data_IF_879840334040
#
_entry.id   IF_879840334040
#
_cell.length_a   1.000
_cell.length_b   1.000
_cell.length_c   1.000
_cell.angle_alpha   90.00
_cell.angle_beta   90.00
_cell.angle_gamma   90.00
#
_symmetry.space_group_name_H-M   'P 1'
#
loop_
_entity.id
_entity.type
_entity.pdbx_description
1 polymer ?
#
# COMPACT_ATOMS: atom_id res chain seq x y z
N UNK A 1 19.01 33.76 -11.22
CA UNK A 1 18.03 32.97 -11.11
C UNK A 1 17.01 33.69 -11.27
N UNK A 2 15.94 33.14 -11.33
CA UNK A 2 14.88 34.08 -12.07
C UNK A 2 14.03 34.32 -10.57
N UNK A 3 13.69 35.84 -9.89
CA UNK A 3 13.15 36.48 -8.93
C UNK A 3 11.49 36.73 -9.35
N UNK A 4 11.02 36.29 -8.35
CA UNK A 4 9.28 36.78 -8.64
C UNK A 4 9.29 37.53 -7.06
N UNK A 5 7.63 38.03 -6.95
CA UNK A 5 7.31 38.56 -5.41
C UNK A 5 6.08 37.95 -4.65
N UNK A 6 6.30 37.52 -3.98
CA UNK A 6 4.31 37.45 -3.20
C UNK A 6 3.36 38.59 -3.39
N UNK A 7 2.72 37.96 -4.04
CA UNK A 7 1.48 39.41 -4.05
C UNK A 7 0.47 39.34 -3.37
N UNK A 8 -0.12 37.72 -3.19
CA UNK A 8 -0.96 37.24 -2.01
C UNK A 8 -0.99 36.25 -0.99
N UNK A 9 -0.91 35.90 -0.51
CA UNK A 9 -1.38 34.35 0.59
C UNK A 9 -3.05 34.19 0.91
N UNK A 10 -3.18 32.68 0.83
CA UNK A 10 -4.62 32.43 0.77
C UNK A 10 -4.66 31.60 1.24
N UNK A 11 -4.16 31.01 2.81
CA UNK A 11 -3.64 29.47 3.12
C UNK A 11 -2.63 29.24 2.68
N UNK A 12 -2.32 27.59 2.51
CA UNK A 12 -1.80 26.95 1.57
C UNK A 12 -1.47 27.51 0.21
N UNK A 13 -2.14 28.17 -0.50
CA UNK A 13 -2.01 28.90 -1.62
C UNK A 13 -1.17 30.39 -1.81
N UNK A 14 -0.29 30.43 -2.89
CA UNK A 14 0.77 31.94 -3.00
C UNK A 14 0.26 32.11 -4.04
N UNK A 15 0.05 33.69 -4.33
CA UNK A 15 0.65 33.81 -5.85
C UNK A 15 1.51 34.58 -5.95
N UNK A 16 3.25 34.53 -6.46
CA UNK A 16 3.79 34.89 -7.16
C UNK A 16 3.52 35.47 -8.47
N UNK A 17 4.24 37.01 -8.34
CA UNK A 17 4.72 37.78 -9.96
C UNK A 17 6.11 37.89 -10.26
N UNK A 18 5.94 37.72 -11.32
CA UNK A 18 7.90 37.94 -12.07
C UNK A 18 7.89 38.70 -13.04
N UNK A 19 8.41 39.89 -13.08
CA UNK A 19 8.71 40.95 -13.17
C UNK A 19 9.21 40.82 -14.99
N UNK A 20 10.27 39.91 -15.37
CA UNK A 20 10.31 40.02 -16.66
C UNK A 20 9.66 38.96 -17.79
N UNK A 21 8.55 38.97 -16.95
CA UNK A 21 7.78 37.45 -18.25
C UNK A 21 8.13 36.22 -18.55
N UNK A 22 9.10 35.95 -18.14
CA UNK A 22 9.50 34.59 -17.76
C UNK A 22 9.21 33.81 -16.69
N UNK A 23 8.01 33.29 -16.87
CA UNK A 23 7.47 32.79 -15.86
C UNK A 23 7.86 31.33 -16.15
N UNK A 24 8.30 30.50 -14.38
CA UNK A 24 8.46 29.47 -14.01
C UNK A 24 7.00 28.45 -14.79
N UNK A 25 7.45 26.78 -15.50
CA UNK A 25 6.39 26.45 -15.64
C UNK A 25 5.75 25.81 -14.41
N UNK A 26 4.14 25.31 -14.89
CA UNK A 26 3.77 24.28 -14.18
C UNK A 26 4.50 23.32 -13.78
N UNK A 27 4.60 23.45 -12.28
CA UNK A 27 4.98 21.92 -11.61
C UNK A 27 6.51 22.36 -11.11
N UNK A 28 7.44 23.54 -11.52
CA UNK A 28 8.40 23.85 -10.80
C UNK A 28 8.21 23.80 -9.39
N UNK A 29 9.21 24.35 -8.53
CA UNK A 29 9.82 24.32 -7.20
C UNK A 29 10.08 25.68 -7.56
N UNK A 30 9.61 26.70 -6.27
CA UNK A 30 10.11 27.95 -5.94
C UNK A 30 10.59 27.95 -4.31
N UNK A 31 11.29 28.60 -3.81
CA UNK A 31 11.70 28.62 -3.22
C UNK A 31 11.54 29.86 -1.71
N UNK A 32 11.40 30.18 -0.66
CA UNK A 32 11.01 31.36 -0.33
C UNK A 32 11.34 31.35 1.17
N UNK A 33 12.27 32.33 1.90
CA UNK A 33 13.08 32.10 2.46
C UNK A 33 11.71 32.63 4.06
N UNK A 34 11.13 32.22 4.71
CA UNK A 34 10.35 32.62 5.94
C UNK A 34 10.48 32.35 7.47
N UNK A 35 11.40 33.13 8.21
CA UNK A 35 11.62 33.17 9.70
C UNK A 35 12.91 32.56 9.52
N UNK A 36 14.01 32.55 8.22
CA UNK A 36 15.77 32.14 8.54
C UNK A 36 15.20 30.18 8.19
N UNK A 37 13.79 29.76 7.27
CA UNK A 37 14.09 28.33 7.13
C UNK A 37 13.66 28.79 5.88
N UNK A 38 13.99 28.20 4.35
CA UNK A 38 13.73 27.73 3.19
C UNK A 38 12.42 27.00 3.29
N UNK A 39 11.49 27.72 2.16
CA UNK A 39 9.95 26.94 2.36
C UNK A 39 9.64 26.43 1.38
N UNK A 40 9.36 25.76 0.51
CA UNK A 40 8.91 25.50 -1.20
C UNK A 40 8.08 25.41 -1.07
N UNK A 41 7.65 25.52 -2.59
CA UNK A 41 6.09 25.88 -3.25
C UNK A 41 6.25 25.22 -4.45
N UNK A 42 5.53 25.02 -5.44
CA UNK A 42 4.89 24.42 -5.89
C UNK A 42 3.71 25.06 -7.10
N UNK A 43 4.43 25.41 -8.59
CA UNK A 43 3.51 26.09 -9.44
C UNK A 43 2.71 25.32 -9.90
N UNK A 44 1.13 25.95 -9.55
CA UNK A 44 -0.23 24.80 -9.53
C UNK A 44 -0.36 25.63 -11.35
N UNK A 45 -0.59 26.49 -11.24
CA UNK A 45 -1.33 27.52 -12.62
C UNK A 45 -0.43 28.82 -12.78
N UNK A 46 -1.15 29.23 -14.40
CA UNK A 46 -0.58 30.55 -14.74
C UNK A 46 -1.91 31.20 -14.66
N UNK A 47 -1.87 32.65 -14.17
CA UNK A 47 -3.53 33.71 -13.97
C UNK A 47 -3.14 34.69 -14.62
N UNK A 48 -2.03 34.60 -15.34
CA UNK A 48 -1.96 35.58 -16.57
C UNK A 48 -1.42 36.99 -15.70
N UNK A 49 -0.64 38.22 -16.28
CA UNK A 49 0.09 39.06 -16.02
C UNK A 49 1.06 38.80 -15.21
N UNK A 50 1.87 37.97 -15.91
CA UNK A 50 3.26 37.68 -15.44
C UNK A 50 3.25 36.68 -13.65
N UNK A 51 1.69 36.60 -13.19
CA UNK A 51 1.54 35.77 -12.04
C UNK A 51 1.34 34.50 -12.46
N UNK A 52 1.64 33.87 -11.36
CA UNK A 52 1.74 32.18 -10.89
C UNK A 52 0.95 32.15 -9.64
N UNK A 53 0.01 31.35 -9.77
CA UNK A 53 -0.82 30.43 -8.75
C UNK A 53 0.21 29.09 -8.17
N UNK A 54 1.11 29.28 -6.98
CA UNK A 54 1.40 28.40 -6.01
C UNK A 54 0.97 27.51 -5.02
N UNK A 55 1.05 26.32 -4.91
CA UNK A 55 0.80 25.69 -3.55
C UNK A 55 2.20 25.49 -2.88
N UNK A 56 1.88 25.67 -1.25
CA UNK A 56 3.12 25.56 -0.31
C UNK A 56 2.98 23.95 0.16
N UNK A 57 4.07 23.67 0.06
CA UNK A 57 4.82 22.49 0.87
C UNK A 57 5.32 22.06 2.15
N UNK A 58 5.36 23.87 2.83
CA UNK A 58 5.08 23.71 3.75
C UNK A 58 4.24 24.79 4.52
N UNK A 59 4.09 24.97 5.65
CA UNK A 59 3.36 25.93 6.34
C UNK A 59 3.75 27.46 5.66
N UNK A 60 2.67 28.09 5.53
CA UNK A 60 1.91 29.36 5.12
C UNK A 60 3.00 30.72 6.00
N UNK A 61 2.19 30.28 7.26
CA UNK A 61 2.18 31.21 8.59
C UNK A 61 3.95 32.06 8.46
N UNK A 62 3.72 33.47 8.90
CA UNK A 62 4.55 33.95 8.51
C UNK A 62 5.04 35.00 7.34
N UNK A 63 4.42 34.35 6.08
CA UNK A 63 4.66 34.95 4.81
C UNK A 63 3.77 35.82 4.28
N UNK A 64 3.84 37.37 3.77
CA UNK A 64 3.55 38.16 3.45
C UNK A 64 3.52 38.44 1.88
N UNK A 65 3.28 39.93 1.51
CA UNK A 65 3.19 40.09 0.62
C UNK A 65 4.62 41.00 0.40
N UNK A 66 4.99 41.15 -0.87
CA UNK A 66 5.89 41.91 -1.47
C UNK A 66 7.70 40.41 -1.20
N UNK A 67 7.57 39.47 -0.20
CA UNK A 67 8.42 38.40 -0.06
C UNK A 67 9.54 38.41 -1.28
N UNK A 68 10.83 38.00 -1.43
CA UNK A 68 11.22 37.70 -2.66
C UNK A 68 10.83 35.98 -2.11
N UNK A 69 11.03 35.63 -3.92
CA UNK A 69 10.75 34.34 -4.22
C UNK A 69 11.48 33.76 -5.23
N UNK A 70 12.66 32.58 -5.15
CA UNK A 70 13.26 31.88 -6.10
C UNK A 70 12.96 31.20 -6.86
N UNK A 71 12.34 31.17 -7.86
CA UNK A 71 12.80 29.96 -8.98
C UNK A 71 14.11 29.04 -9.39
N UNK A 72 13.09 27.98 -8.85
CA UNK A 72 14.56 26.91 -9.23
C UNK A 72 15.33 26.70 -10.17
N UNK A 73 14.30 26.72 -11.39
CA UNK A 73 14.58 26.46 -12.64
C UNK A 73 14.17 24.39 -12.70
N UNK A 74 13.34 24.15 -12.56
CA UNK A 74 12.61 22.58 -12.49
C UNK A 74 11.76 22.22 -11.21
N UNK A 75 11.18 20.87 -11.12
CA UNK A 75 10.09 20.23 -10.02
C UNK A 75 11.29 20.27 -9.40
N UNK A 76 10.56 19.29 -8.16
CA UNK A 76 10.73 19.18 -6.99
C UNK A 76 12.23 17.76 -7.19
N UNK A 77 13.03 18.40 -6.81
CA UNK A 77 14.07 16.86 -6.99
C UNK A 77 14.41 16.05 -5.63
N UNK A 78 14.22 15.06 -5.10
CA UNK A 78 14.38 13.98 -4.29
C UNK A 78 15.42 12.89 -4.81
N UNK A 79 16.57 12.51 -3.02
CA UNK A 79 16.99 11.60 -3.49
C UNK A 79 16.65 10.07 -3.94
N UNK A 80 17.32 9.22 -4.32
CA UNK A 80 17.32 8.25 -5.13
C UNK A 80 18.32 6.88 -5.02
N UNK A 81 18.12 5.96 -4.91
CA UNK A 81 19.07 4.62 -5.36
C UNK A 81 19.42 4.09 -3.45
N UNK A 82 20.50 3.01 -3.67
CA UNK A 82 20.46 2.42 -2.22
C UNK A 82 20.97 3.38 -1.03
N UNK A 83 21.29 4.66 -1.76
CA UNK A 83 21.65 5.53 -0.11
C UNK A 83 20.15 6.22 0.47
N UNK A 84 19.44 5.85 0.06
CA UNK A 84 17.89 5.94 0.60
C UNK A 84 17.38 5.01 1.66
N UNK A 85 17.96 3.76 0.79
CA UNK A 85 17.51 2.44 2.11
C UNK A 85 18.27 3.09 3.57
N UNK A 86 16.98 2.09 4.78
CA UNK A 86 17.00 2.31 6.07
C UNK A 86 16.72 3.91 6.40
N UNK A 87 16.31 4.76 5.86
CA UNK A 87 16.24 6.28 6.20
C UNK A 87 14.61 6.62 5.91
N UNK A 88 14.97 7.81 6.82
CA UNK A 88 13.34 8.72 6.61
C UNK A 88 13.54 9.55 6.25
N UNK A 89 12.25 10.41 5.26
CA UNK A 89 12.29 11.10 4.90
C UNK A 89 11.22 11.93 4.76
N UNK A 90 10.95 13.25 5.04
CA UNK A 90 9.66 14.38 4.69
C UNK A 90 9.79 13.83 2.44
N UNK A 91 8.30 14.84 1.98
CA UNK A 91 7.93 15.23 0.96
C UNK A 91 9.35 15.77 0.26
N UNK A 92 10.33 16.82 0.30
CA UNK A 92 11.38 17.11 -0.19
C UNK A 92 12.49 16.38 -0.06
N UNK A 93 12.44 15.09 0.13
CA UNK A 93 13.83 14.57 0.24
C UNK A 93 14.99 14.44 1.29
N UNK A 94 14.29 15.22 2.38
CA UNK A 94 14.86 15.72 3.57
C UNK A 94 15.19 14.88 4.35
N UNK A 95 16.26 14.09 4.84
CA UNK A 95 16.10 13.20 5.99
C UNK A 95 15.42 14.15 6.98
N UNK A 96 15.11 13.42 8.03
CA UNK A 96 14.03 13.22 9.19
C UNK A 96 14.39 12.16 10.33
N UNK A 97 15.15 11.33 9.96
CA UNK A 97 15.54 10.30 11.02
C UNK A 97 16.68 10.90 12.12
N UNK A 98 17.69 11.54 11.93
CA UNK A 98 18.61 12.51 12.62
C UNK A 98 19.90 11.71 12.48
N UNK A 99 19.65 11.03 11.66
CA UNK A 99 20.74 10.71 10.33
C UNK A 99 21.38 11.41 9.94
N UNK A 100 22.71 11.21 9.36
CA UNK A 100 23.33 12.46 8.34
C UNK A 100 22.62 12.77 7.18
N UNK A 101 22.91 14.00 6.63
CA UNK A 101 22.13 14.30 5.81
C UNK A 101 22.44 13.89 4.49
N UNK A 102 21.53 13.61 3.22
CA UNK A 102 22.30 13.04 2.28
C UNK A 102 22.89 14.40 1.24
N UNK A 103 24.01 14.35 1.32
CA UNK A 103 24.21 15.49 0.37
C UNK A 103 24.73 15.17 -1.31
N UNK A 104 25.27 14.26 -0.89
CA UNK A 104 25.96 13.79 -2.38
C UNK A 104 24.76 12.51 -3.27
N UNK A 105 24.64 12.19 -4.02
CA UNK A 105 24.10 11.33 -4.86
C UNK A 105 22.64 11.75 -6.05
N UNK A 106 22.09 10.87 -6.42
CA UNK A 106 21.57 11.12 -7.72
C UNK A 106 20.12 12.05 -7.34
N UNK A 107 19.46 12.44 -7.76
CA UNK A 107 18.27 13.44 -7.87
C UNK A 107 17.28 12.99 -8.81
N UNK A 108 15.92 12.58 -8.55
CA UNK A 108 15.26 13.09 -9.55
C UNK A 108 13.59 13.68 -8.95
N UNK A 109 13.20 13.87 -10.43
CA UNK A 109 12.15 15.08 -10.45
C UNK A 109 10.77 14.09 -9.87
N UNK A 110 10.11 14.82 -8.89
CA UNK A 110 8.94 13.50 -8.60
C UNK A 110 8.18 13.64 -9.73
N UNK A 111 7.37 14.55 -10.48
CA UNK A 111 6.78 14.55 -11.92
C UNK A 111 7.38 13.96 -12.83
N UNK A 112 7.02 12.50 -12.96
CA UNK A 112 7.63 11.57 -14.31
C UNK A 112 6.45 11.07 -15.11
N UNK A 113 6.48 11.04 -16.29
CA UNK A 113 5.59 10.59 -16.90
C UNK A 113 5.70 8.92 -16.68
N UNK A 114 4.74 8.04 -17.03
CA UNK A 114 4.06 6.75 -16.83
C UNK A 114 5.09 6.19 -17.80
N UNK A 115 5.05 4.70 -17.60
CA UNK A 115 6.44 3.89 -18.53
C UNK A 115 5.43 4.13 -19.78
N UNK A 116 6.08 4.17 -20.95
CA UNK A 116 4.96 4.20 -22.45
C UNK A 116 4.98 2.45 -22.66
N UNK A 117 3.83 2.18 -23.34
CA UNK A 117 3.70 1.60 -23.49
C UNK A 117 4.60 0.30 -24.45
N UNK A 118 5.91 0.55 -24.87
CA UNK A 118 6.83 -0.39 -25.11
C UNK A 118 7.90 -0.77 -24.10
N UNK A 119 8.03 0.08 -22.78
CA UNK A 119 8.11 0.08 -21.81
C UNK A 119 8.01 -1.00 -20.43
N UNK A 120 6.66 -0.88 -21.24
CA UNK A 120 5.35 -1.98 -20.30
C UNK A 120 5.91 -3.29 -20.20
N UNK A 121 5.96 -4.34 -19.51
CA UNK A 121 6.09 -5.72 -19.94
C UNK A 121 4.73 -6.57 -20.01
N UNK A 122 4.66 -7.12 -20.90
CA UNK A 122 2.94 -7.73 -21.43
C UNK A 122 2.80 -8.54 -20.47
N UNK A 123 3.70 -9.37 -19.92
CA UNK A 123 3.70 -10.87 -19.38
C UNK A 123 3.49 -10.56 -17.70
N UNK A 124 1.96 -10.86 -17.26
CA UNK A 124 1.76 -11.01 -15.96
C UNK A 124 2.20 -11.96 -15.25
N UNK A 125 2.77 -11.98 -14.16
CA UNK A 125 3.26 -12.93 -13.31
C UNK A 125 2.86 -12.50 -11.99
N UNK A 126 3.14 -13.58 -11.04
CA UNK A 126 2.30 -13.65 -9.42
C UNK A 126 3.47 -12.90 -8.50
N UNK A 127 3.35 -11.86 -8.14
CA UNK A 127 4.05 -11.91 -6.65
C UNK A 127 3.69 -12.79 -5.65
N UNK A 128 4.81 -13.70 -5.36
CA UNK A 128 4.68 -15.07 -4.33
C UNK A 128 4.96 -14.03 -2.53
N UNK A 129 4.05 -13.66 -2.24
CA UNK A 129 4.35 -13.39 -1.00
C UNK A 129 4.54 -14.22 0.09
N UNK A 130 4.51 -15.53 -0.05
CA UNK A 130 4.94 -16.30 1.17
C UNK A 130 3.48 -16.54 2.40
N UNK A 131 2.53 -15.55 2.03
CA UNK A 131 1.41 -16.05 2.61
C UNK A 131 -0.11 -16.65 1.75
N UNK A 132 -0.67 -17.93 2.52
CA UNK A 132 -1.41 -18.70 1.84
C UNK A 132 -2.60 -17.91 1.51
N UNK A 133 -2.83 -17.58 2.53
CA UNK A 133 -4.49 -16.76 2.18
C UNK A 133 -4.65 -15.94 1.07
N UNK A 134 -3.36 -14.76 0.88
CA UNK A 134 -3.07 -14.11 -0.04
C UNK A 134 -3.04 -14.91 -1.30
N UNK A 135 -1.65 -15.75 -1.16
CA UNK A 135 -1.28 -16.18 -2.97
C UNK A 135 -2.36 -17.28 -3.47
N UNK A 136 -3.33 -17.88 -2.24
CA UNK A 136 -4.56 -18.64 -3.10
C UNK A 136 -5.62 -18.20 -3.40
N UNK A 137 -6.28 -17.08 -3.14
CA UNK A 137 -7.47 -16.92 -3.09
C UNK A 137 -7.52 -15.28 -3.42
N UNK A 138 -6.27 -13.94 -3.05
CA UNK A 138 -6.22 -13.31 -3.84
C UNK A 138 -4.73 -12.68 -4.02
N UNK A 139 -4.20 -13.62 -5.32
CA UNK A 139 -2.74 -13.28 -5.50
C UNK A 139 -2.33 -12.22 -6.17
N UNK A 140 -1.36 -11.37 -5.55
CA UNK A 140 -0.92 -10.07 -6.40
C UNK A 140 0.33 -10.47 -7.23
N UNK A 141 -0.08 -9.70 -8.25
CA UNK A 141 0.09 -9.18 -9.41
C UNK A 141 2.07 -8.39 -9.67
N UNK A 142 2.76 -8.71 -9.83
CA UNK A 142 4.14 -8.12 -10.26
C UNK A 142 3.73 -6.77 -11.27
N UNK A 143 3.74 -5.36 -10.73
CA UNK A 143 3.24 -4.56 -11.25
C UNK A 143 2.07 -3.99 -11.15
N UNK A 144 1.49 -4.61 -10.08
CA UNK A 144 -0.18 -4.51 -9.66
C UNK A 144 -0.62 -3.92 -8.64
N UNK A 145 -1.52 -3.17 -8.58
CA UNK A 145 -1.83 -2.13 -7.46
C UNK A 145 -3.12 -2.69 -6.69
N UNK A 146 -3.02 -3.40 -5.65
CA UNK A 146 -3.35 -3.85 -4.18
C UNK A 146 -4.11 -2.22 -3.26
N UNK A 147 -5.56 -2.81 -3.23
CA UNK A 147 -5.71 -1.95 -2.12
C UNK A 147 -6.39 -2.89 -0.86
N UNK A 148 -5.88 -2.20 0.32
CA UNK A 148 -5.69 -2.86 1.68
C UNK A 148 -6.93 -2.31 2.88
N UNK A 149 -7.69 -3.08 2.82
CA UNK A 149 -9.18 -2.37 3.41
C UNK A 149 -8.71 -3.09 4.68
N UNK A 150 -8.62 -2.58 6.06
CA UNK A 150 -9.26 -2.89 7.45
C UNK A 150 -9.42 -1.79 8.28
N UNK A 151 -10.34 -2.19 9.87
CA UNK A 151 -10.26 -0.85 10.50
C UNK A 151 -8.96 -1.19 10.97
N UNK A 152 -9.50 -0.30 12.32
CA UNK A 152 -8.21 -0.44 13.35
C UNK A 152 -8.00 -1.67 14.06
N UNK A 153 -7.08 -2.03 14.27
CA UNK A 153 -6.52 -3.32 15.02
C UNK A 153 -6.87 -4.20 14.31
N UNK A 154 -6.76 -4.30 13.26
CA UNK A 154 -6.88 -5.98 12.48
C UNK A 154 -5.42 -6.45 11.99
N UNK A 155 -4.52 -5.98 12.55
CA UNK A 155 -3.06 -6.65 12.27
C UNK A 155 -2.59 -6.02 10.70
N UNK A 156 -3.13 -4.86 9.91
CA UNK A 156 -2.66 -3.80 9.03
C UNK A 156 -0.83 -3.83 9.07
N UNK A 157 -0.77 -3.09 9.79
CA UNK A 157 0.75 -2.94 10.08
C UNK A 157 1.95 -4.04 10.10
N UNK A 158 1.33 -5.07 10.76
CA UNK A 158 2.16 -6.21 10.55
C UNK A 158 2.10 -7.58 9.68
N UNK A 159 1.20 -7.16 8.91
CA UNK A 159 1.08 -7.84 7.25
C UNK A 159 2.09 -6.96 6.80
N UNK A 160 1.95 -5.88 6.54
CA UNK A 160 2.81 -4.83 5.17
C UNK A 160 4.55 -5.21 6.21
N UNK A 161 4.55 -5.09 7.13
CA UNK A 161 5.86 -6.00 7.81
C UNK A 161 6.31 -6.86 7.19
N UNK A 162 5.78 -7.81 7.42
CA UNK A 162 5.62 -9.34 6.70
C UNK A 162 5.68 -9.49 5.30
N UNK A 163 5.13 -8.45 4.79
CA UNK A 163 5.34 -8.67 2.84
C UNK A 163 7.11 -7.95 2.87
N UNK A 164 6.81 -7.20 3.60
CA UNK A 164 8.43 -6.11 3.38
C UNK A 164 9.54 -7.41 3.43
N UNK A 165 9.67 -7.94 4.99
CA UNK A 165 9.99 -9.13 5.32
C UNK A 165 10.15 -10.06 4.14
N UNK A 166 9.13 -10.57 3.70
CA UNK A 166 9.39 -11.27 2.46
C UNK A 166 9.61 -11.33 1.08
N UNK A 167 9.21 -10.16 0.82
CA UNK A 167 10.00 -9.47 -0.14
C UNK A 167 11.65 -9.37 -0.19
N UNK A 168 12.52 -8.85 0.79
CA UNK A 168 13.56 -8.94 0.85
C UNK A 168 14.10 -9.78 1.14
N UNK A 169 13.70 -10.82 1.83
CA UNK A 169 14.24 -12.08 2.03
C UNK A 169 14.33 -13.09 1.09
N UNK A 170 12.92 -13.45 0.72
CA UNK A 170 12.88 -14.42 -0.42
C UNK A 170 12.93 -13.93 -2.03
N UNK A 171 12.75 -12.62 -2.26
CA UNK A 171 12.75 -12.28 -3.85
C UNK A 171 14.27 -10.76 -3.89
N UNK A 172 14.91 -10.53 -2.87
CA UNK A 172 16.29 -9.83 -2.33
C UNK A 172 15.93 -8.21 -3.02
N UNK A 173 14.43 -7.84 -2.90
CA UNK A 173 13.92 -6.55 -3.61
C UNK A 173 13.78 -5.69 -2.54
N UNK A 174 13.32 -4.80 -2.29
CA UNK A 174 13.21 -3.26 -1.54
C UNK A 174 12.08 -2.89 -1.71
N UNK A 175 11.64 -1.92 -0.74
CA UNK A 175 10.90 -1.79 -0.38
C UNK A 175 10.48 0.20 0.16
N UNK A 176 9.34 0.15 -0.29
CA UNK A 176 8.98 1.73 0.21
C UNK A 176 8.00 1.96 0.56
N UNK A 177 8.07 3.07 1.65
CA UNK A 177 6.70 2.66 2.37
C UNK A 177 6.76 4.30 2.32
N UNK A 178 5.41 5.05 1.57
CA UNK A 178 5.12 6.18 1.98
C UNK A 178 3.46 6.56 2.98
N UNK A 179 3.78 7.18 4.19
CA UNK A 179 2.81 7.58 4.87
C UNK A 179 2.21 9.19 4.34
N UNK A 180 1.23 8.76 4.39
CA UNK A 180 0.17 9.84 3.56
C UNK A 180 -0.88 10.12 4.56
N UNK A 181 -0.93 11.44 4.99
CA UNK A 181 -1.87 12.02 6.22
C UNK A 181 -2.06 11.23 7.15
N UNK A 182 -1.40 10.02 7.22
CA UNK A 182 -1.75 9.48 8.74
C UNK A 182 -1.02 9.81 10.22
N UNK A 183 -1.41 9.54 11.40
CA UNK A 183 -0.96 10.24 12.12
C UNK A 183 0.56 10.05 12.79
N UNK A 184 1.32 10.65 13.06
CA UNK A 184 2.80 11.05 13.09
C UNK A 184 3.21 9.48 13.97
N UNK A 185 2.36 9.73 15.27
CA UNK A 185 2.54 8.68 15.98
C UNK A 185 2.66 7.09 15.71
N UNK A 186 1.60 7.06 14.67
CA UNK A 186 1.91 5.57 14.18
C UNK A 186 2.99 5.60 13.25
N UNK A 187 3.22 6.42 12.40
CA UNK A 187 4.45 6.25 11.48
C UNK A 187 5.77 6.34 12.43
N UNK A 188 6.15 6.79 13.45
CA UNK A 188 6.73 6.33 14.46
C UNK A 188 7.15 5.01 15.10
N UNK A 189 6.26 4.67 15.70
CA UNK A 189 6.22 3.50 15.90
C UNK A 189 6.52 2.67 14.88
N UNK A 190 5.38 2.53 13.78
CA UNK A 190 6.42 1.43 12.41
C UNK A 190 8.04 1.90 12.11
N UNK A 191 8.62 2.76 12.25
CA UNK A 191 9.66 3.35 12.19
C UNK A 191 10.51 2.40 12.98
N UNK A 192 10.11 2.11 14.39
CA UNK A 192 10.83 1.73 15.31
C UNK A 192 10.77 0.31 15.01
N UNK A 193 9.62 -0.41 14.83
CA UNK A 193 8.91 -1.67 14.58
C UNK A 193 9.50 -2.16 13.60
N UNK A 194 10.06 -1.72 12.65
CA UNK A 194 10.72 -1.74 11.28
C UNK A 194 12.48 -2.38 11.69
N UNK A 195 12.90 -1.37 12.12
CA UNK A 195 13.97 -1.23 13.02
C UNK A 195 14.73 -2.48 13.81
N UNK A 196 13.57 -2.72 14.69
CA UNK A 196 13.33 -3.60 15.57
C UNK A 196 13.81 -4.88 14.82
N UNK A 197 12.66 -5.63 13.44
CA UNK A 197 12.78 -6.55 13.30
C UNK A 197 13.77 -6.48 12.09
N UNK A 198 14.50 -5.56 11.85
CA UNK A 198 15.47 -5.97 10.97
C UNK A 198 15.25 -5.42 9.54
N UNK A 199 13.89 -5.52 9.10
CA UNK A 199 13.51 -4.96 7.72
C UNK A 199 13.90 -3.72 7.14
N UNK A 200 14.20 -2.94 7.98
CA UNK A 200 14.50 -1.20 7.80
C UNK A 200 15.68 -1.24 6.78
N UNK A 201 16.51 -1.68 6.93
CA UNK A 201 17.66 -2.00 6.12
C UNK A 201 17.60 -2.16 4.25
N UNK A 202 16.47 -2.81 4.42
CA UNK A 202 16.07 -3.15 3.05
C UNK A 202 14.86 -1.80 2.41
N UNK A 203 14.52 -1.52 3.64
CA UNK A 203 13.23 -0.26 2.63
C UNK A 203 13.36 1.36 3.16
N UNK A 204 12.91 2.35 2.21
CA UNK A 204 12.65 3.52 2.25
C UNK A 204 11.66 3.81 2.96
N UNK A 205 11.78 5.15 3.93
CA UNK A 205 10.40 5.26 4.58
C UNK A 205 10.01 7.55 4.05
N UNK A 206 9.34 7.91 3.69
CA UNK A 206 8.47 8.81 3.09
C UNK A 206 7.14 9.25 4.24
N UNK A 207 7.42 10.18 4.97
CA UNK A 207 6.50 10.89 5.55
C UNK A 207 5.91 11.89 5.37
N UNK A 208 4.77 12.36 4.85
CA UNK A 208 4.17 13.44 4.84
C UNK A 208 2.00 13.33 5.72
N UNK A 209 2.40 13.55 6.77
CA UNK A 209 1.44 13.13 8.17
C UNK A 209 0.45 14.12 7.85
N UNK A 210 -0.28 13.47 9.12
CA UNK A 210 -1.69 14.32 9.16
C UNK A 210 -1.19 16.27 9.16
N UNK A 211 -0.06 16.73 10.32
CA UNK A 211 0.08 17.77 10.61
C UNK A 211 0.86 18.39 9.28
N UNK A 212 1.09 17.94 8.32
CA UNK A 212 1.61 18.76 7.49
C UNK A 212 0.72 19.25 6.18
N UNK A 213 0.87 20.62 5.66
CA UNK A 213 0.07 20.86 4.60
C UNK A 213 -0.17 20.21 3.59
N UNK A 214 -1.25 20.60 3.25
CA UNK A 214 -2.52 19.61 2.20
C UNK A 214 -1.31 19.82 0.98
N UNK A 215 -0.42 20.17 0.38
CA UNK A 215 0.79 20.22 -0.50
C UNK A 215 1.71 19.58 -0.21
N UNK A 216 1.97 19.33 0.84
CA UNK A 216 3.00 17.60 1.37
C UNK A 216 2.13 16.71 1.42
N UNK A 217 0.72 16.45 1.46
CA UNK A 217 0.68 15.21 1.71
C UNK A 217 0.25 15.25 0.82
N UNK A 218 -0.04 15.81 -1.00
CA UNK A 218 -0.43 15.99 -2.25
C UNK A 218 0.56 14.78 -2.77
N UNK A 219 1.81 15.03 -2.67
CA UNK A 219 3.25 15.00 -2.96
C UNK A 219 4.12 13.77 -2.66
N UNK A 220 3.53 13.89 -1.02
CA UNK A 220 4.64 12.91 -0.27
C UNK A 220 4.50 11.13 -1.34
N UNK A 221 3.18 10.70 -1.74
CA UNK A 221 3.25 9.62 -2.85
C UNK A 221 3.76 9.71 -3.60
N UNK A 222 4.33 10.70 -4.35
CA UNK A 222 4.74 10.90 -5.87
C UNK A 222 6.42 11.10 -5.29
N UNK A 223 6.90 11.27 -4.56
CA UNK A 223 8.12 11.33 -3.88
C UNK A 223 8.51 9.75 -3.92
N UNK A 224 7.94 8.88 -2.53
CA UNK A 224 8.25 7.21 -2.73
C UNK A 224 7.98 6.80 -3.70
N UNK A 225 6.83 7.51 -4.54
CA UNK A 225 7.39 6.58 -6.13
C UNK A 225 8.05 7.12 -6.64
N UNK A 226 8.85 7.81 -6.91
CA UNK A 226 9.77 8.24 -7.39
C UNK A 226 11.63 7.79 -6.86
N UNK A 227 11.18 7.59 -6.11
CA UNK A 227 12.80 6.58 -4.94
C UNK A 227 12.32 5.17 -5.40
N UNK A 228 10.85 4.25 -5.72
CA UNK A 228 10.58 2.62 -6.27
C UNK A 228 10.93 2.73 -7.84
N UNK A 229 10.15 3.99 -8.58
CA UNK A 229 11.08 3.55 -10.26
C UNK A 229 12.31 4.15 -10.18
N UNK A 230 13.06 4.51 -10.20
CA UNK A 230 14.78 4.25 -9.73
C UNK A 230 15.32 2.54 -9.62
N UNK A 231 14.86 2.43 -8.87
CA UNK A 231 14.59 0.75 -8.20
C UNK A 231 14.31 0.05 -9.51
N UNK A 232 13.58 0.03 -10.18
CA UNK A 232 12.89 -0.41 -10.89
C UNK A 232 13.60 -0.48 -12.45
N UNK A 233 13.97 1.30 -12.79
CA UNK A 233 14.51 1.54 -14.08
C UNK A 233 15.96 1.04 -14.17
N UNK A 234 16.56 1.69 -12.90
CA UNK A 234 17.99 1.98 -13.32
C UNK A 234 18.70 0.46 -12.42
N UNK A 235 18.27 -0.07 -11.65
CA UNK A 235 18.77 -1.47 -10.59
C UNK A 235 17.94 -2.70 -10.93
N UNK A 236 16.68 -2.34 -12.10
CA UNK A 236 16.40 -3.74 -12.59
C UNK A 236 15.50 -4.63 -11.17
N UNK A 237 15.11 -3.89 -10.08
CA UNK A 237 14.39 -4.89 -8.91
C UNK A 237 13.25 -4.11 -9.04
N UNK A 238 12.11 -5.50 -8.49
CA UNK A 238 10.54 -5.82 -8.14
C UNK A 238 10.93 -5.38 -6.58
N UNK A 239 10.27 -3.69 -7.02
CA UNK A 239 10.17 -2.77 -5.63
C UNK A 239 8.20 -3.03 -5.30
N UNK A 240 8.13 -3.17 -4.06
CA UNK A 240 7.05 -3.20 -3.25
C UNK A 240 7.08 -1.76 -2.57
N UNK A 241 5.87 -0.69 -3.30
CA UNK A 241 5.29 0.09 -2.65
C UNK A 241 3.95 0.33 -1.67
N UNK A 242 4.52 1.03 -0.82
CA UNK A 242 3.25 0.99 0.39
C UNK A 242 2.76 2.55 0.29
N UNK A 243 1.45 2.97 0.35
CA UNK A 243 0.94 4.05 0.16
C UNK A 243 0.05 3.84 1.26
N UNK A 244 -0.04 4.68 2.41
CA UNK A 244 -0.76 4.44 3.27
C UNK A 244 -1.09 6.30 3.94
N UNK A 245 -2.73 6.59 3.66
CA UNK A 245 -3.83 6.36 2.98
C UNK A 245 -3.57 6.97 2.16
N UNK A 246 -4.18 5.99 0.79
CA UNK A 246 -4.25 6.53 -0.53
C UNK A 246 -5.35 7.83 -0.84
N UNK A 247 -6.43 7.54 0.90
CA UNK A 247 -7.68 8.67 0.65
C UNK A 247 -7.17 9.81 0.95
N UNK A 248 -6.51 10.04 1.79
CA UNK A 248 -5.94 11.05 2.25
C UNK A 248 -4.84 12.16 1.13
N UNK A 249 -4.41 11.49 0.45
CA UNK A 249 -3.80 11.96 -1.26
C UNK A 249 -4.98 12.69 -2.15
N UNK A 250 -5.97 11.78 -1.88
CA UNK A 250 -7.52 12.98 -2.65
C UNK A 250 -7.97 13.54 -1.97
N UNK A 251 -8.18 13.48 -0.38
CA UNK A 251 -8.50 13.95 0.13
C UNK A 251 -7.53 15.70 0.33
N UNK A 252 -6.47 15.47 0.52
CA UNK A 252 -5.54 17.16 0.24
C UNK A 252 -5.82 17.96 -0.86
N UNK A 253 -6.10 16.91 -2.12
CA UNK A 253 -6.70 17.84 -3.17
C UNK A 253 -7.59 18.30 -3.07
N UNK A 254 -8.68 17.90 -2.33
CA UNK A 254 -9.77 18.45 -2.17
C UNK A 254 -9.96 20.00 -1.09
N UNK A 255 -8.96 19.79 -0.45
CA UNK A 255 -8.42 20.88 0.79
C UNK A 255 -8.36 21.97 0.25
N UNK A 256 -7.67 22.37 -1.04
CA UNK A 256 -7.13 23.48 -1.86
C UNK A 256 -8.13 23.79 -3.09
N UNK A 257 -8.59 22.85 -3.72
CA UNK A 257 -9.56 22.79 -4.77
C UNK A 257 -10.45 24.18 -5.09
N UNK A 258 -10.95 24.61 -4.05
CA UNK A 258 -11.44 25.66 -4.13
C UNK A 258 -10.64 26.89 -4.10
N UNK A 259 -9.31 26.86 -3.67
CA UNK A 259 -8.48 28.53 -3.73
C UNK A 259 -7.46 28.26 -4.95
N UNK A 260 -7.49 27.42 -5.69
CA UNK A 260 -6.88 27.32 -6.93
C UNK A 260 -7.84 27.10 -7.87
N UNK A 261 -9.40 27.94 -7.10
CA UNK A 261 -10.08 28.46 -8.49
C UNK A 261 -10.92 27.43 -9.00
N UNK A 262 -10.55 26.15 -8.86
CA UNK A 262 -11.38 25.03 -9.66
C UNK A 262 -12.65 24.93 -8.67
N UNK A 263 -14.02 24.76 -9.47
CA UNK A 263 -15.70 24.34 -9.16
C UNK A 263 -15.64 23.34 -8.20
N UNK A 264 -16.41 22.73 -7.24
CA UNK A 264 -16.17 21.33 -6.85
C UNK A 264 -17.54 20.43 -7.50
N UNK A 265 -16.60 19.32 -7.48
CA UNK A 265 -17.63 18.10 -8.33
C UNK A 265 -18.51 17.56 -7.23
N UNK A 266 -19.26 16.56 -7.16
CA UNK A 266 -19.74 15.59 -6.95
C UNK A 266 -19.22 15.42 -5.42
N UNK A 267 -20.15 15.58 -4.29
CA UNK A 267 -19.31 15.22 -3.07
C UNK A 267 -18.70 16.55 -2.49
N UNK A 268 -18.47 17.21 -3.22
CA UNK A 268 -17.68 18.57 -2.95
C UNK A 268 -15.92 18.14 -3.57
N UNK A 269 -15.22 17.06 -4.00
CA UNK A 269 -14.41 16.84 -4.27
C UNK A 269 -14.03 17.60 -5.57
N UNK A 270 -12.56 17.60 -5.96
CA UNK A 270 -11.65 18.37 -6.65
C UNK A 270 -12.77 17.86 -8.27
N UNK A 271 -13.00 18.39 -9.39
CA UNK A 271 -13.07 18.10 -10.87
C UNK A 271 -11.83 17.41 -11.06
N UNK A 272 -10.49 17.42 -10.71
CA UNK A 272 -9.64 16.58 -11.26
C UNK A 272 -9.16 15.33 -10.46
N UNK A 273 -10.52 15.00 -9.53
CA UNK A 273 -9.83 13.87 -8.92
C UNK A 273 -9.55 12.52 -9.97
N UNK A 274 -10.23 11.98 -10.97
CA UNK A 274 -9.78 10.85 -11.56
C UNK A 274 -8.58 11.49 -12.35
N UNK A 275 -7.90 12.57 -12.40
CA UNK A 275 -6.73 13.13 -13.85
C UNK A 275 -5.58 13.02 -12.66
N UNK A 276 -5.59 13.17 -11.39
CA UNK A 276 -4.94 13.19 -10.23
C UNK A 276 -4.41 11.98 -9.85
N UNK A 277 -5.61 11.42 -9.45
CA UNK A 277 -5.37 9.31 -8.83
C UNK A 277 -4.68 8.63 -10.62
N UNK A 278 -4.86 9.06 -11.68
CA UNK A 278 -4.65 8.40 -13.20
C UNK A 278 -3.06 8.38 -13.23
N UNK A 279 -2.60 9.77 -12.88
CA UNK A 279 -1.25 10.26 -13.06
C UNK A 279 -0.05 9.60 -11.93
N UNK A 280 -0.55 9.59 -11.10
CA UNK A 280 -0.20 8.49 -9.45
C UNK A 280 0.07 7.19 -9.42
N UNK A 281 -1.27 6.49 -10.50
CA UNK A 281 -1.47 4.85 -10.76
C UNK A 281 -0.79 4.65 -11.86
N UNK A 282 -0.83 4.99 -12.85
CA UNK A 282 -0.79 4.74 -14.25
C UNK A 282 1.09 4.93 -14.24
N UNK A 283 1.85 5.13 -13.25
CA UNK A 283 3.55 5.49 -12.87
C UNK A 283 3.65 3.65 -12.78
N UNK A 284 2.49 3.33 -12.02
CA UNK A 284 2.74 1.21 -10.92
C UNK A 284 2.33 0.43 -12.15
N UNK A 285 3.30 0.23 -12.41
CA UNK A 285 3.75 -0.91 -13.19
C UNK A 285 5.11 -1.61 -13.31
N UNK A 286 4.82 -2.45 -14.28
CA UNK A 286 5.82 -3.96 -14.47
C UNK A 286 6.35 -3.20 -15.66
N UNK A 287 8.02 -3.33 -15.91
CA UNK A 287 8.23 -2.70 -16.99
C UNK A 287 9.28 -4.00 -17.27
N UNK A 288 9.90 -3.77 -18.95
CA UNK A 288 10.61 -5.13 -18.90
C UNK A 288 12.14 -5.06 -17.83
N UNK A 289 12.54 -3.98 -17.41
CA UNK A 289 13.70 -3.84 -16.47
C UNK A 289 13.14 -4.14 -14.90
N UNK A 290 12.25 -4.39 -14.78
CA UNK A 290 11.43 -4.22 -13.19
C UNK A 290 10.58 -3.91 -13.07
N UNK A 291 9.65 -3.79 -11.82
CA UNK A 291 8.58 -3.99 -11.51
C UNK A 291 7.96 -2.88 -10.19
N UNK A 292 6.97 -2.13 -10.33
CA UNK A 292 6.67 -1.67 -8.94
C UNK A 292 5.93 -2.02 -8.52
N UNK A 293 4.97 -2.98 -7.34
CA UNK A 293 3.72 -3.40 -7.04
C UNK A 293 3.29 -2.41 -5.97
N UNK A 294 2.43 -2.36 -5.95
CA UNK A 294 1.65 -0.88 -4.49
C UNK A 294 0.61 -2.15 -4.28
N UNK A 295 0.76 -1.65 -3.02
CA UNK A 295 -0.05 -1.99 -1.24
C UNK A 295 -0.41 -0.92 -0.95
N UNK A 296 -1.82 0.06 -1.43
CA UNK A 296 -2.40 1.01 -1.32
C UNK A 296 -3.49 0.84 0.46
N UNK A 297 -3.48 1.31 1.12
CA UNK A 297 -4.22 1.04 2.24
C UNK A 297 -5.31 2.22 2.09
N UNK A 298 -6.51 1.51 1.72
CA UNK A 298 -7.79 2.96 1.53
C UNK A 298 -8.68 2.69 2.46
N UNK A 299 -9.03 3.99 3.02
CA UNK A 299 -10.19 4.40 3.75
C UNK A 299 -11.18 4.44 2.97
N UNK A 300 -11.99 4.21 3.66
CA UNK A 300 -13.54 4.00 2.52
C UNK A 300 -14.68 4.88 3.74
N UNK A 301 -14.95 6.02 3.15
CA UNK A 301 -16.12 7.18 4.23
C UNK A 301 -17.27 6.78 4.65
N UNK A 302 -17.54 6.50 5.67
CA UNK A 302 -19.02 5.84 6.09
C UNK A 302 -19.08 4.74 5.58
N UNK A 303 -17.96 3.85 5.15
CA UNK A 303 -18.25 2.45 4.71
C UNK A 303 -18.76 2.51 3.28
N UNK A 304 -18.96 3.90 2.99
CA UNK A 304 -19.98 4.14 1.19
C UNK A 304 -18.67 3.99 0.37
N UNK A 305 -18.64 2.38 -0.31
CA UNK A 305 -18.36 2.09 -1.54
C UNK A 305 -18.58 3.28 -2.74
N UNK A 306 -20.05 3.63 -2.71
CA UNK A 306 -20.01 4.70 -3.98
C UNK A 306 -19.13 6.40 -3.73
N UNK A 307 -18.73 6.44 -2.61
CA UNK A 307 -17.83 7.91 -2.40
C UNK A 307 -17.15 8.23 -3.59
N UNK A 308 -16.91 9.21 -4.25
CA UNK A 308 -15.70 9.69 -5.52
C UNK A 308 -14.50 8.73 -5.18
N UNK A 309 -13.85 9.19 -3.84
CA UNK A 309 -12.70 8.86 -3.54
C UNK A 309 -12.23 7.30 -3.58
N UNK A 310 -12.68 6.24 -2.93
CA UNK A 310 -12.81 4.43 -2.96
C UNK A 310 -12.86 4.24 -4.42
N UNK A 311 -14.60 5.04 -5.01
CA UNK A 311 -14.54 4.63 -6.15
C UNK A 311 -14.11 4.44 -7.59
N UNK A 312 -12.74 6.26 -7.40
CA UNK A 312 -11.72 6.19 -8.05
C UNK A 312 -11.03 4.95 -7.85
N UNK A 313 -10.34 5.39 -6.53
CA UNK A 313 -9.05 4.34 -6.64
C UNK A 313 -9.38 3.00 -6.97
N UNK A 314 -10.76 2.35 -6.45
CA UNK A 314 -10.94 0.97 -7.06
C UNK A 314 -11.36 0.58 -8.47
N UNK A 315 -11.32 1.36 -9.17
CA UNK A 315 -10.82 1.30 -10.63
C UNK A 315 -9.62 1.17 -10.84
N UNK A 316 -8.58 1.87 -10.67
CA UNK A 316 -7.30 1.39 -10.37
C UNK A 316 -6.59 -0.35 -10.47
N UNK A 317 -7.51 -0.48 -9.02
CA UNK A 317 -6.86 -1.56 -7.95
C UNK A 317 -7.13 -2.90 -9.16
N UNK A 318 -5.54 -4.05 -8.80
CA UNK A 318 -5.70 -5.39 -9.64
C UNK A 318 -6.37 -6.41 -8.33
N UNK A 319 -6.03 -6.59 -7.03
CA UNK A 319 -6.90 -6.91 -6.13
C UNK A 319 -7.05 -6.14 -4.91
N UNK A 320 -7.66 -6.75 -4.10
CA UNK A 320 -8.24 -5.95 -2.94
C UNK A 320 -7.79 -7.06 -1.93
N UNK A 321 -7.15 -6.80 -0.43
CA UNK A 321 -6.76 -7.69 0.52
C UNK A 321 -7.71 -7.43 1.50
N UNK A 322 -9.14 -7.76 2.11
CA UNK A 322 -9.74 -7.28 3.20
C UNK A 322 -9.14 -8.07 4.55
N UNK A 323 -9.07 -7.03 5.46
CA UNK A 323 -8.90 -7.28 6.85
C UNK A 323 -10.30 -7.42 7.49
N UNK A 324 -10.40 -8.77 8.22
CA UNK A 324 -12.27 -8.55 8.92
C UNK A 324 -11.78 -8.64 10.68
N UNK A 325 -12.27 -7.64 11.29
CA UNK A 325 -12.90 -7.59 12.48
C UNK A 325 -13.03 -9.27 13.10
N UNK A 326 -14.03 -9.49 12.31
CA UNK A 326 -14.76 -10.82 12.36
C UNK A 326 -13.86 -12.28 12.38
N UNK A 327 -13.08 -12.05 11.68
CA UNK A 327 -11.72 -13.05 11.38
C UNK A 327 -10.70 -13.24 13.16
N UNK A 328 -10.18 -11.92 13.25
CA UNK A 328 -9.66 -11.32 14.57
C UNK A 328 -10.28 -11.89 16.05
N UNK A 329 -12.00 -12.11 15.78
CA UNK A 329 -12.45 -12.32 16.84
C UNK A 329 -12.09 -13.65 16.98
N UNK A 330 -12.01 -14.67 15.97
CA UNK A 330 -11.67 -15.76 16.05
C UNK A 330 -9.99 -16.23 16.14
N UNK A 331 -9.43 -15.61 16.50
CA UNK A 331 -7.74 -15.82 16.62
C UNK A 331 -7.06 -16.35 15.48
N UNK A 332 -7.71 -15.85 14.42
CA UNK A 332 -7.33 -16.52 12.85
C UNK A 332 -6.37 -15.18 12.46
N UNK A 333 -5.22 -15.05 12.10
CA UNK A 333 -4.12 -14.40 11.75
C UNK A 333 -3.22 -15.26 10.63
N UNK A 334 -3.04 -14.29 9.76
CA UNK A 334 -3.43 -12.94 9.20
C UNK A 334 -4.89 -12.78 9.01
N UNK A 335 -5.76 -11.58 9.56
CA UNK A 335 -7.19 -11.52 9.28
C UNK A 335 -7.83 -11.38 8.24
N UNK A 336 -7.03 -11.97 7.25
CA UNK A 336 -7.66 -11.85 5.63
C UNK A 336 -9.09 -12.28 5.79
N UNK A 337 -10.06 -11.83 5.19
CA UNK A 337 -11.30 -12.03 4.87
C UNK A 337 -11.15 -13.08 3.47
N UNK A 338 -11.26 -14.06 3.10
CA UNK A 338 -11.36 -14.97 2.13
C UNK A 338 -12.20 -14.77 1.08
N UNK A 339 -13.38 -14.97 1.75
CA UNK A 339 -14.72 -14.50 0.85
C UNK A 339 -15.13 -12.84 0.18
N UNK A 340 -14.03 -12.03 1.04
CA UNK A 340 -14.06 -10.44 0.52
C UNK A 340 -12.93 -10.18 -0.18
N UNK A 341 -11.89 -10.50 -0.18
CA UNK A 341 -10.96 -10.00 -1.00
C UNK A 341 -10.77 -11.49 -2.65
N UNK A 342 -10.47 -10.74 -2.71
CA UNK A 342 -10.33 -11.15 -4.54
C UNK A 342 -9.00 -10.32 -5.39
N UNK A 343 -8.93 -10.92 -6.60
CA UNK A 343 -7.46 -10.60 -7.62
C UNK A 343 -8.25 -10.91 -8.94
N UNK A 344 -7.65 -9.98 -10.15
CA UNK A 344 -8.13 -10.48 -11.55
C UNK A 344 -7.42 -10.95 -11.93
N UNK A 345 -6.31 -11.32 -11.44
CA UNK A 345 -5.33 -12.48 -12.10
C UNK A 345 -5.71 -13.79 -11.53
N UNK A 346 -6.91 -14.31 -10.99
CA UNK A 346 -6.91 -15.57 -10.67
C UNK A 346 -7.96 -15.96 -11.33
N UNK A 347 -6.94 -16.10 -12.50
CA UNK A 347 -7.88 -16.88 -13.76
C UNK A 347 -6.87 -17.89 -14.02
N UNK A 348 -7.71 -19.07 -14.73
CA UNK A 348 -7.40 -20.60 -15.25
C UNK A 348 -5.73 -20.02 -16.20
N UNK A 349 -5.79 -18.91 -16.82
CA UNK A 349 -4.95 -19.06 -17.81
C UNK A 349 -3.81 -18.50 -17.58
N UNK A 350 -4.00 -17.61 -16.73
CA UNK A 350 -2.99 -16.64 -15.63
C UNK A 350 -2.45 -17.54 -14.57
N UNK A 351 -2.86 -18.05 -14.17
CA UNK A 351 -2.25 -18.82 -12.59
C UNK A 351 -2.49 -20.20 -12.52
N UNK A 352 -2.88 -21.04 -13.80
CA UNK A 352 -3.20 -22.06 -14.07
C UNK A 352 -4.17 -22.53 -13.82
N UNK A 353 -4.37 -24.02 -14.16
CA UNK A 353 -5.92 -25.10 -13.79
C UNK A 353 -5.77 -25.24 -12.35
N UNK A 354 -4.78 -25.83 -12.27
CA UNK A 354 -4.69 -26.27 -10.82
C UNK A 354 -4.60 -25.24 -9.29
N UNK A 355 -3.98 -24.14 -9.71
CA UNK A 355 -4.71 -23.05 -9.06
C UNK A 355 -5.97 -22.71 -8.50
N UNK A 356 -6.15 -22.34 -9.79
CA UNK A 356 -7.73 -21.58 -10.01
C UNK A 356 -8.46 -22.86 -9.43
N UNK A 357 -8.71 -23.93 -9.72
CA UNK A 357 -9.33 -24.74 -8.92
C UNK A 357 -9.70 -24.87 -7.66
N UNK A 358 -8.26 -25.10 -7.03
CA UNK A 358 -8.13 -25.34 -5.83
C UNK A 358 -8.67 -24.37 -5.55
N UNK A 359 -8.18 -22.76 -5.49
CA UNK A 359 -9.01 -21.41 -4.54
C UNK A 359 -10.26 -21.50 -5.30
N UNK A 360 -11.18 -22.20 -6.36
CA UNK A 360 -12.54 -22.07 -6.50
C UNK A 360 -13.11 -22.77 -5.25
N UNK A 361 -12.70 -24.38 -4.93
CA UNK A 361 -13.35 -25.35 -4.71
C UNK A 361 -13.14 -24.74 -2.68
N UNK A 362 -12.39 -24.02 -2.04
CA UNK A 362 -11.84 -23.49 -1.21
C UNK A 362 -13.02 -22.61 -0.60
N UNK A 363 -12.99 -21.45 -1.95
CA UNK A 363 -13.93 -20.56 -2.18
C UNK A 363 -15.85 -20.78 -1.86
N UNK A 364 -15.59 -22.43 -2.82
CA UNK A 364 -17.22 -22.64 -2.29
C UNK A 364 -17.54 -22.83 -1.01
N UNK A 365 -16.54 -24.15 -0.68
CA UNK A 365 -16.77 -24.49 0.79
C UNK A 365 -16.73 -23.69 1.94
N UNK A 366 -16.14 -22.80 1.74
CA UNK A 366 -16.36 -21.20 2.89
C UNK A 366 -17.48 -20.82 2.94
N UNK A 367 -18.01 -20.39 1.22
CA UNK A 367 -19.50 -19.75 1.44
C UNK A 367 -20.63 -20.52 1.57
N UNK A 368 -20.34 -22.20 1.23
CA UNK A 368 -21.61 -23.00 1.85
C UNK A 368 -21.47 -23.09 3.37
N UNK A 369 -19.83 -23.26 4.08
CA UNK A 369 -19.98 -23.21 5.52
C UNK A 369 -20.38 -21.52 5.56
N UNK A 370 -20.44 -20.99 5.52
CA UNK A 370 -20.90 -19.64 5.89
C UNK A 370 -22.54 -19.86 5.61
N UNK A 371 -23.03 -20.03 4.76
CA UNK A 371 -24.63 -20.49 4.66
C UNK A 371 -25.11 -21.12 5.62
N UNK A 372 -24.58 -22.26 6.04
CA UNK A 372 -24.72 -23.48 6.90
C UNK A 372 -24.70 -22.45 8.72
N UNK A 373 -24.12 -21.90 9.00
CA UNK A 373 -23.84 -21.15 10.08
C UNK A 373 -24.97 -20.93 10.87
N UNK A 374 -25.93 -20.06 10.07
CA UNK A 374 -27.35 -19.59 10.58
C UNK A 374 -28.14 -21.21 11.30
N UNK A 375 -28.10 -21.86 10.20
CA UNK A 375 -28.74 -23.30 10.32
C UNK A 375 -28.66 -23.93 11.84
N UNK A 376 -26.88 -24.10 11.85
CA UNK A 376 -26.18 -24.47 12.53
C UNK A 376 -26.26 -24.40 14.47
N UNK A 377 -26.43 -22.87 14.24
CA UNK A 377 -26.68 -21.89 15.60
C UNK A 377 -28.46 -22.24 15.64
N UNK A 378 -28.97 -22.51 15.10
CA UNK A 378 -30.30 -22.41 15.15
C UNK A 378 -30.92 -23.83 16.17
N UNK A 379 -30.24 -25.10 14.90
CA UNK A 379 -30.61 -26.17 14.83
C UNK A 379 -29.47 -27.06 15.67
N UNK A 380 -28.44 -27.02 15.62
CA UNK A 380 -27.29 -27.72 16.15
C UNK A 380 -26.49 -28.52 14.85
N UNK A 381 -25.84 -28.74 14.87
CA UNK A 381 -24.89 -29.88 13.75
C UNK A 381 -25.45 -31.25 13.42
N UNK A 382 -26.38 -31.25 14.41
CA UNK A 382 -26.75 -32.91 14.10
C UNK A 382 -27.79 -33.11 13.31
N UNK A 383 -28.44 -31.88 12.89
CA UNK A 383 -29.66 -31.67 12.09
C UNK A 383 -28.84 -31.51 10.47
N UNK A 384 -27.92 -31.10 10.37
CA UNK A 384 -27.21 -31.88 8.93
C UNK A 384 -27.32 -32.61 7.95
N UNK A 385 -27.32 -32.69 7.17
CA UNK A 385 -27.14 -33.59 6.05
C UNK A 385 -25.58 -34.35 6.39
N UNK A 386 -25.39 -35.62 5.80
CA UNK A 386 -23.80 -36.10 6.63
C UNK A 386 -23.18 -35.42 5.37
N UNK A 387 -23.57 -35.06 3.77
CA UNK A 387 -23.28 -34.16 3.49
C UNK A 387 -22.16 -32.95 3.76
N UNK A 388 -23.57 -32.36 4.58
CA UNK A 388 -23.02 -30.81 4.94
C UNK A 388 -22.15 -30.49 6.08
N UNK A 389 -22.07 -31.77 7.04
CA UNK A 389 -21.29 -32.47 7.87
C UNK A 389 -19.72 -32.73 7.78
N UNK A 390 -19.89 -33.02 6.59
CA UNK A 390 -18.54 -32.88 6.19
C UNK A 390 -17.83 -31.92 5.61
N UNK A 391 -18.62 -31.20 4.89
CA UNK A 391 -18.28 -29.67 4.65
C UNK A 391 -17.92 -28.61 5.62
N UNK A 392 -18.85 -29.12 6.37
CA UNK A 392 -18.68 -27.99 7.65
C UNK A 392 -17.36 -28.20 8.67
N UNK A 393 -16.70 -29.33 8.95
CA UNK A 393 -15.70 -30.10 8.89
C UNK A 393 -14.40 -29.98 8.58
N UNK A 394 -14.57 -29.49 7.05
CA UNK A 394 -13.43 -29.05 6.20
C UNK A 394 -13.24 -27.45 6.19
N UNK A 395 -14.76 -27.11 6.03
CA UNK A 395 -14.51 -25.52 6.13
C UNK A 395 -13.65 -25.35 7.28
N UNK A 396 -14.10 -25.64 8.87
CA UNK A 396 -13.26 -25.17 9.84
C UNK A 396 -11.44 -25.29 9.53
N UNK A 397 -11.41 -26.61 8.89
CA UNK A 397 -10.35 -26.93 8.99
C UNK A 397 -9.42 -25.91 7.83
N UNK A 398 -9.91 -25.38 7.14
CA UNK A 398 -9.66 -24.90 5.59
C UNK A 398 -9.10 -23.45 6.54
N UNK A 399 -10.14 -22.96 7.33
CA UNK A 399 -10.25 -21.64 8.16
C UNK A 399 -9.45 -21.60 9.08
N UNK A 400 -8.72 -22.70 9.74
CA UNK A 400 -7.47 -22.72 10.61
C UNK A 400 -6.45 -22.59 9.91
N UNK A 401 -6.21 -23.60 8.76
CA UNK A 401 -5.06 -23.69 7.92
C UNK A 401 -4.84 -22.38 7.07
N UNK A 402 -5.67 -21.74 6.61
CA UNK A 402 -5.49 -20.05 6.30
C UNK A 402 -4.86 -19.29 7.36
N UNK A 403 -4.69 -19.56 8.70
CA UNK A 403 -3.42 -19.13 9.41
C UNK A 403 -2.02 -19.26 9.35
N UNK A 404 -1.38 -18.48 9.64
CA UNK A 404 0.45 -18.63 9.24
C UNK A 404 1.09 -17.45 10.24
N UNK A 405 2.07 -18.33 11.00
CA UNK A 405 3.04 -17.57 11.92
C UNK A 405 3.55 -16.58 11.07
N UNK A 406 3.88 -15.38 11.36
CA UNK A 406 4.62 -14.56 10.93
C UNK A 406 5.94 -14.37 11.33
N UNK A 407 6.99 -14.08 10.76
CA UNK A 407 8.29 -13.78 11.19
C UNK A 407 8.26 -12.61 12.13
N UNK A 408 7.62 -11.55 11.33
CA UNK A 408 8.17 -10.07 12.02
C UNK A 408 6.96 -10.16 13.51
N UNK A 409 6.44 -11.06 13.35
CA UNK A 409 5.44 -11.21 14.76
C UNK A 409 6.15 -12.40 16.08
N UNK A 410 6.93 -13.42 15.92
CA UNK A 410 7.82 -14.50 16.83
C UNK A 410 7.88 -13.43 18.14
N UNK A 411 8.19 -12.43 18.35
CA UNK A 411 8.93 -11.95 19.43
C UNK A 411 7.27 -11.43 20.72
N UNK A 412 6.43 -11.56 19.88
CA UNK A 412 4.53 -11.21 20.44
C UNK A 412 4.31 -12.93 20.76
N UNK A 413 4.33 -13.62 19.57
CA UNK A 413 3.50 -14.78 19.60
C UNK A 413 4.17 -16.20 20.34
N UNK A 414 5.46 -15.93 19.98
CA UNK A 414 7.11 -17.25 20.69
C UNK A 414 6.91 -18.17 19.25
N UNK A 415 6.05 -17.99 18.29
CA UNK A 415 5.82 -19.15 17.27
C UNK A 415 6.90 -18.86 16.39
N UNK A 416 7.52 -19.80 15.43
CA UNK A 416 8.71 -19.27 14.94
C UNK A 416 7.89 -18.96 13.39
N UNK A 417 8.13 -17.79 12.77
CA UNK A 417 7.31 -17.83 11.26
C UNK A 417 7.50 -18.79 10.46
N UNK A 418 6.85 -18.58 9.48
CA UNK A 418 6.66 -19.58 8.29
C UNK A 418 6.03 -18.76 6.62
N UNK A 419 7.14 -18.71 5.47
CA UNK A 419 6.69 -18.42 4.68
C UNK A 419 6.36 -20.34 3.76
N UNK A 420 5.33 -19.86 3.02
CA UNK A 420 4.84 -20.77 2.75
C UNK A 420 5.06 -20.93 0.86
N UNK A 421 5.59 -21.46 0.62
CA UNK A 421 5.54 -21.68 -0.79
C UNK A 421 4.45 -21.63 -1.78
N UNK A 422 3.73 -21.10 -2.74
CA UNK A 422 2.48 -21.17 -3.61
C UNK A 422 2.30 -22.53 -3.89
N UNK A 423 3.23 -23.25 -4.21
CA UNK A 423 2.86 -24.66 -4.49
C UNK A 423 2.39 -25.44 -3.25
N UNK A 424 3.03 -25.21 -2.21
CA UNK A 424 3.16 -25.97 -0.99
C UNK A 424 1.54 -25.65 -0.28
N UNK A 425 1.43 -24.27 -0.66
CA UNK A 425 0.00 -23.82 -0.40
C UNK A 425 -1.35 -24.39 -0.91
N UNK A 426 -1.14 -24.38 -2.71
CA UNK A 426 -2.25 -25.28 -3.19
C UNK A 426 -2.06 -27.01 -3.07
N UNK A 427 -0.67 -27.47 -2.35
CA UNK A 427 -0.84 -28.80 -2.18
C UNK A 427 -1.44 -29.24 -1.01
N UNK A 428 -1.53 -28.45 0.15
CA UNK A 428 -1.79 -28.31 1.03
C UNK A 428 -3.37 -28.16 1.24
N UNK A 429 -3.93 -27.49 0.59
CA UNK A 429 -5.36 -27.70 -0.13
C UNK A 429 -6.26 -28.02 -0.26
N UNK A 430 -5.44 -28.83 -1.24
CA UNK A 430 -6.12 -29.94 -2.49
C UNK A 430 -6.24 -30.95 -1.36
N UNK A 431 -5.14 -31.37 -0.43
CA UNK A 431 -5.50 -32.58 0.34
C UNK A 431 -6.41 -32.39 1.38
N UNK A 432 -6.94 -31.33 2.05
CA UNK A 432 -7.73 -31.16 2.45
C UNK A 432 -9.14 -30.95 2.03
N UNK A 433 -9.17 -30.47 1.02
CA UNK A 433 -10.54 -30.73 0.00
C UNK A 433 -10.87 -31.98 -0.16
N UNK A 434 -10.04 -33.14 -1.05
CA UNK A 434 -9.89 -34.38 -1.40
C UNK A 434 -10.02 -35.24 0.16
N UNK A 435 -10.05 -34.86 1.55
CA UNK A 435 -10.35 -35.61 2.30
C UNK A 435 -9.67 -36.78 3.10
N UNK A 436 -8.13 -36.26 2.45
CA UNK A 436 -7.26 -36.86 2.94
C UNK A 436 -6.36 -36.18 4.16
N UNK A 437 -6.95 -35.49 5.09
CA UNK A 437 -7.02 -34.57 5.98
C UNK A 437 -7.88 -34.80 7.12
N UNK A 438 -8.95 -35.66 7.13
CA UNK A 438 -10.22 -35.73 7.61
C UNK A 438 -10.25 -36.63 8.87
N UNK A 439 -8.46 -37.43 8.87
CA UNK A 439 -8.04 -38.01 10.26
C UNK A 439 -7.83 -37.48 11.17
N UNK A 440 -7.21 -36.22 10.71
CA UNK A 440 -6.57 -34.69 11.79
C UNK A 440 -7.55 -33.80 12.41
N UNK A 441 -7.07 -34.08 13.71
CA UNK A 441 -8.18 -32.93 14.59
C UNK A 441 -8.04 -31.54 14.12
N UNK A 442 -8.88 -30.46 14.45
CA UNK A 442 -8.76 -29.26 13.83
C UNK A 442 -7.81 -28.34 14.37
N UNK A 443 -7.82 -28.31 15.67
CA UNK A 443 -6.62 -27.89 16.08
C UNK A 443 -5.35 -27.56 15.66
N UNK A 444 -5.02 -29.20 14.86
CA UNK A 444 -3.48 -29.83 14.30
C UNK A 444 -3.46 -28.38 12.84
N UNK A 445 -4.06 -27.72 12.34
CA UNK A 445 -4.78 -26.68 11.10
C UNK A 445 -4.03 -25.14 11.80
N UNK A 446 -4.35 -25.38 13.20
CA UNK A 446 -4.51 -23.76 13.15
C UNK A 446 -2.66 -23.33 13.40
N UNK A 447 -2.28 -22.00 12.73
CA UNK A 447 -1.41 -21.67 13.20
C UNK A 447 0.38 -22.17 12.88
N UNK A 448 -0.03 -22.97 11.41
CA UNK A 448 0.80 -23.51 10.57
C UNK A 448 1.44 -23.04 9.61
N UNK A 449 2.41 -23.48 8.82
CA UNK A 449 3.01 -23.24 7.46
C UNK A 449 2.50 -24.13 6.69
N UNK A 450 3.05 -25.11 6.56
CA UNK A 450 2.84 -26.43 5.18
C UNK A 450 2.03 -26.93 5.64
N UNK A 451 1.39 -28.77 4.98
CA UNK A 451 0.07 -29.66 5.57
C UNK A 451 1.26 -30.93 5.99
N UNK A 452 2.66 -30.63 6.09
CA UNK A 452 3.64 -31.19 6.98
C UNK A 452 3.31 -31.02 8.00
N UNK A 453 3.56 -29.63 8.48
CA UNK A 453 3.32 -29.06 9.88
C UNK A 453 1.98 -29.74 10.84
N UNK A 454 1.33 -29.39 9.83
CA UNK A 454 -0.09 -29.82 10.45
C UNK A 454 -0.22 -31.51 11.05
N UNK A 455 0.55 -32.00 10.20
CA UNK A 455 0.86 -33.90 10.90
C UNK A 455 1.82 -33.85 11.65
N UNK A 456 2.75 -33.36 11.28
CA UNK A 456 4.14 -32.84 12.84
C UNK A 456 2.90 -32.66 13.81
N UNK A 457 2.25 -31.36 14.08
CA UNK A 457 1.77 -31.21 14.98
C UNK A 457 1.07 -32.23 16.04
N UNK A 458 -0.23 -32.49 15.02
CA UNK A 458 -0.76 -33.72 15.37
C UNK A 458 -0.57 -34.71 16.03
N UNK A 459 0.49 -35.12 15.37
CA UNK A 459 1.42 -36.06 15.96
C UNK A 459 1.64 -35.98 17.69
N UNK A 460 2.48 -34.83 17.93
CA UNK A 460 3.14 -34.08 18.74
C UNK A 460 1.45 -34.23 19.76
N UNK A 461 0.61 -33.65 19.45
CA UNK A 461 -0.70 -33.73 20.26
C UNK A 461 -1.09 -34.85 20.34
N UNK A 462 -1.63 -35.75 19.92
CA UNK A 462 -1.46 -37.04 20.32
C UNK A 462 -0.77 -38.07 20.85
N UNK A 463 0.60 -37.79 21.47
CA UNK A 463 1.72 -38.22 22.21
C UNK A 463 1.95 -37.38 23.29
N UNK A 464 0.86 -36.33 23.96
CA UNK A 464 1.05 -36.06 24.82
C UNK A 464 -0.73 -36.20 25.79
N UNK A 465 -1.51 -36.80 24.98
CA UNK A 465 -2.61 -36.97 25.39
C UNK A 465 -2.06 -38.97 25.60
#
# INVERSE_FOLDING_TARGET
MNKGRIVQVMGPVVDVMFEDGNLPFIKDALEVENNGKKCVMEVAQHLGNNEVRCLMLAASEGLHKDMEVTATGGGIKVPVGVQTLGRLFNVLGETIDDGEVLREGEKWVIHRDPPSFEEQSPVIEILETGIKVIDLLAPYAKGGKIGLFGGAGVGKTVLIQELIRNIATEHGGYSIFTGVGERSREGNDLWTEMGESGVLAKTALVFGQMNEPPGARMRVAETGLTMAEYFRDVEHQDVLLFIDNIFRFTQAGSEVSALLGRMPSAVGYQPTLATEMGELQERIASTKNGSVTSVQAVYVPADDLTDPAPATTFAHLDATTVLSRKIVEQGIYPAVDPLESNSRILEADIVGEEHYETANHVTAILQKYKELQDIIAILGMEELSDEDKAIVLRARKIQRFLSQPFYVAETFTGTPGKYVPLKETIRGFQMIINGEMDQYPESAFFNVGTIEDVIAKAKTENAAE
#
